data_IF_391535510588
#
_entry.id   IF_391535510588
#
_cell.length_a   1.000
_cell.length_b   1.000
_cell.length_c   1.000
_cell.angle_alpha   90.00
_cell.angle_beta   90.00
_cell.angle_gamma   90.00
#
_symmetry.space_group_name_H-M   'P 1'
#
loop_
_entity.id
_entity.type
_entity.pdbx_description
1 polymer ?
#
# COMPACT_ATOMS: atom_id res chain seq x y z
N UNK A 1 24.89 3.91 -14.38
CA UNK A 1 24.05 2.31 -15.26
C UNK A 1 23.56 1.54 -14.11
N UNK A 2 22.08 1.67 -13.62
CA UNK A 2 21.86 1.17 -12.61
C UNK A 2 21.41 -0.01 -13.82
N UNK A 3 22.19 -1.21 -13.17
CA UNK A 3 21.69 -2.56 -13.42
C UNK A 3 20.61 -2.99 -13.26
N UNK A 4 19.24 -3.02 -13.91
CA UNK A 4 17.97 -3.53 -13.76
C UNK A 4 18.26 -5.34 -13.66
N UNK A 5 18.67 -5.99 -12.58
CA UNK A 5 18.55 -7.96 -12.55
C UNK A 5 16.84 -7.81 -12.61
N UNK A 6 16.45 -8.22 -13.79
CA UNK A 6 15.13 -8.43 -13.98
C UNK A 6 15.38 -10.17 -13.31
N UNK A 7 14.77 -10.46 -11.73
CA UNK A 7 14.50 -11.48 -11.18
C UNK A 7 13.35 -12.07 -12.38
N UNK A 8 13.17 -12.75 -13.05
CA UNK A 8 12.53 -13.61 -13.78
C UNK A 8 11.33 -13.80 -12.72
N UNK A 9 10.00 -13.18 -13.20
CA UNK A 9 8.99 -13.78 -12.12
C UNK A 9 8.54 -15.01 -12.24
N UNK A 10 8.78 -16.07 -11.66
CA UNK A 10 8.11 -17.14 -12.31
C UNK A 10 6.89 -17.82 -12.10
N UNK A 11 6.54 -17.46 -13.11
CA UNK A 11 4.86 -17.18 -13.09
C UNK A 11 4.20 -19.53 -13.53
N UNK A 12 4.78 -19.73 -12.00
CA UNK A 12 4.30 -21.49 -11.65
C UNK A 12 3.33 -21.40 -11.06
N UNK A 13 2.33 -22.51 -11.69
CA UNK A 13 1.21 -22.84 -10.83
C UNK A 13 1.14 -23.33 -9.59
N UNK A 14 1.98 -22.53 -8.92
CA UNK A 14 1.64 -22.73 -7.10
C UNK A 14 1.04 -21.46 -6.74
N UNK A 15 -0.56 -21.99 -6.10
CA UNK A 15 -1.22 -20.90 -5.03
C UNK A 15 -0.56 -20.28 -4.15
N UNK A 16 0.44 -19.76 -4.02
CA UNK A 16 0.94 -18.21 -3.43
C UNK A 16 -0.38 -17.53 -4.30
N UNK A 17 -1.09 -16.84 -2.52
CA UNK A 17 -1.95 -15.67 -2.99
C UNK A 17 -0.84 -14.46 -3.72
N UNK A 18 -1.64 -13.69 -4.79
CA UNK A 18 -0.93 -12.42 -5.06
C UNK A 18 -0.50 -11.34 -4.33
N UNK A 19 0.56 -11.05 -3.90
CA UNK A 19 1.23 -10.31 -3.13
C UNK A 19 0.78 -8.63 -3.62
N UNK A 20 -0.23 -8.08 -2.87
CA UNK A 20 -1.15 -7.40 -3.37
C UNK A 20 0.00 -5.79 -3.42
N UNK A 21 1.25 -5.89 -2.76
CA UNK A 21 2.52 -4.69 -3.02
C UNK A 21 2.80 -4.84 -4.76
N UNK A 22 2.92 -6.30 -4.85
CA UNK A 22 3.08 -6.83 -6.37
C UNK A 22 1.91 -6.57 -7.23
N UNK A 23 1.35 -6.22 -7.23
CA UNK A 23 0.12 -5.65 -8.04
C UNK A 23 -0.28 -4.34 -8.43
N UNK A 24 0.29 -3.37 -6.93
CA UNK A 24 0.38 -2.00 -7.11
C UNK A 24 1.35 -1.79 -7.87
N UNK A 25 2.90 -2.43 -7.72
CA UNK A 25 4.16 -1.93 -8.08
C UNK A 25 3.92 -2.27 -10.11
N UNK A 26 2.69 -3.12 -10.52
CA UNK A 26 2.63 -3.63 -11.75
C UNK A 26 1.81 -2.37 -12.11
N UNK A 27 0.78 -2.03 -11.53
CA UNK A 27 -0.15 -0.69 -11.74
C UNK A 27 0.70 0.44 -12.39
N UNK A 28 1.67 0.91 -11.22
CA UNK A 28 2.70 1.83 -11.11
C UNK A 28 3.30 1.96 -12.26
N UNK A 29 3.91 0.65 -12.72
CA UNK A 29 5.22 0.61 -13.39
C UNK A 29 4.49 0.44 -15.23
N UNK A 30 2.79 0.18 -15.38
CA UNK A 30 2.19 0.76 -16.86
C UNK A 30 1.81 1.80 -16.51
N UNK A 31 1.91 2.83 -15.89
CA UNK A 31 1.28 4.00 -15.30
C UNK A 31 -0.18 4.18 -15.57
N UNK A 32 -1.02 3.28 -14.46
CA UNK A 32 -2.58 3.09 -14.23
C UNK A 32 -2.59 3.75 -12.33
N UNK A 33 -2.01 5.06 -12.62
CA UNK A 33 -1.74 5.87 -11.04
C UNK A 33 -3.19 5.63 -10.35
N UNK A 34 -4.38 5.64 -11.29
CA UNK A 34 -5.47 6.11 -10.51
C UNK A 34 -6.11 4.12 -9.67
N UNK A 35 -6.01 3.29 -10.45
CA UNK A 35 -6.43 1.99 -10.46
C UNK A 35 -5.23 1.42 -9.13
N UNK A 36 -3.68 2.11 -9.48
CA UNK A 36 -2.56 1.88 -8.34
C UNK A 36 -3.28 2.38 -6.79
N UNK A 37 -4.04 3.84 -6.68
CA UNK A 37 -4.30 4.40 -6.20
C UNK A 37 -5.50 3.57 -5.15
N UNK A 38 -6.31 3.53 -6.24
CA UNK A 38 -7.82 2.87 -5.68
C UNK A 38 -7.00 1.23 -5.33
N UNK A 39 -7.06 0.03 -5.60
CA UNK A 39 -5.96 -0.34 -4.95
C UNK A 39 -5.27 -0.68 -3.69
N UNK A 40 -4.47 0.69 -3.51
CA UNK A 40 -3.84 0.66 -2.23
C UNK A 40 -5.13 1.09 -1.32
N UNK A 41 -5.89 2.07 -1.82
CA UNK A 41 -7.18 2.87 -0.76
C UNK A 41 -8.18 1.47 0.01
N UNK A 42 -8.25 0.72 -1.04
CA UNK A 42 -8.75 -0.84 -0.72
C UNK A 42 -8.15 -1.78 0.66
N UNK A 43 -6.78 -2.10 0.07
CA UNK A 43 -5.68 -2.35 0.82
C UNK A 43 -5.61 -1.69 2.42
N UNK A 44 -5.80 -0.57 2.36
CA UNK A 44 -5.62 0.01 3.68
C UNK A 44 -6.96 0.06 4.59
N UNK A 45 -7.97 -0.10 3.82
CA UNK A 45 -9.04 -0.22 4.49
C UNK A 45 -9.62 -1.61 4.76
N UNK A 46 -9.26 -2.61 3.97
CA UNK A 46 -9.30 -4.29 4.47
C UNK A 46 -7.89 -4.40 5.45
N UNK A 47 -7.20 -3.63 5.69
CA UNK A 47 -6.05 -3.60 7.13
C UNK A 47 -6.90 -3.09 7.94
N UNK A 48 -7.63 -2.03 8.27
CA UNK A 48 -8.50 -1.80 9.49
C UNK A 48 -9.68 -2.94 10.00
N UNK A 49 -10.14 -3.13 8.35
CA UNK A 49 -11.05 -4.17 8.86
C UNK A 49 -10.88 -5.72 9.40
N UNK A 50 -9.99 -6.12 8.79
CA UNK A 50 -9.58 -7.61 9.01
C UNK A 50 -8.82 -7.16 10.61
N UNK A 51 -8.22 -5.81 11.05
CA UNK A 51 -7.29 -5.80 12.08
C UNK A 51 -8.62 -6.33 13.47
N UNK A 52 -9.61 -6.27 13.61
CA UNK A 52 -10.85 -6.42 14.13
C UNK A 52 -11.45 -8.13 14.48
N UNK A 53 -10.61 -8.86 13.49
CA UNK A 53 -11.52 -10.23 13.26
C UNK A 53 -10.55 -11.29 13.26
N UNK A 54 -9.55 -11.47 13.33
CA UNK A 54 -8.21 -12.18 13.17
C UNK A 54 -6.90 -11.79 13.70
N UNK A 55 -6.50 -11.51 14.52
CA UNK A 55 -5.14 -11.70 14.74
C UNK A 55 -4.32 -12.82 13.99
N UNK A 56 -4.70 -13.60 13.81
CA UNK A 56 -3.18 -14.78 13.02
C UNK A 56 -3.01 -13.62 11.56
N UNK A 57 -4.23 -13.47 10.84
CA UNK A 57 -3.90 -12.34 9.82
C UNK A 57 -2.96 -11.27 9.68
N UNK A 58 -2.98 -10.37 11.21
CA UNK A 58 -2.60 -9.31 11.51
C UNK A 58 -0.83 -10.07 11.33
N UNK A 59 -0.53 -10.93 12.01
CA UNK A 59 0.95 -11.48 11.68
C UNK A 59 1.44 -12.04 10.58
N UNK A 60 0.71 -12.11 9.46
CA UNK A 60 0.92 -12.40 7.90
C UNK A 60 1.12 -11.11 7.24
N UNK A 61 -0.30 -10.18 7.53
CA UNK A 61 -0.30 -8.61 7.26
C UNK A 61 0.89 -7.94 7.10
N UNK A 62 1.39 -7.61 8.65
CA UNK A 62 2.68 -7.74 9.26
C UNK A 62 3.92 -7.68 9.22
N UNK A 63 4.01 -9.26 8.59
CA UNK A 63 4.95 -9.57 7.60
C UNK A 63 5.31 -9.57 6.08
N UNK A 64 4.08 -9.23 5.85
CA UNK A 64 4.15 -8.23 4.26
C UNK A 64 4.49 -7.04 4.44
N UNK A 65 6.24 -6.87 4.44
CA UNK A 65 6.46 -5.40 3.99
C UNK A 65 5.65 -4.34 3.44
N UNK A 66 5.13 -3.27 4.14
CA UNK A 66 4.21 -2.06 3.92
C UNK A 66 5.02 -1.51 2.51
N UNK A 67 4.14 -1.37 1.56
CA UNK A 67 5.05 -1.16 0.21
C UNK A 67 5.77 0.32 -0.29
N UNK A 68 5.95 0.91 0.94
CA UNK A 68 6.84 2.23 1.01
C UNK A 68 7.57 2.73 -0.33
N UNK A 69 8.41 1.95 -1.01
CA UNK A 69 9.10 2.24 -2.25
C UNK A 69 7.95 2.61 -3.29
N UNK A 70 6.44 1.38 -3.43
CA UNK A 70 6.07 1.66 -4.67
C UNK A 70 4.88 2.82 -4.13
N UNK A 71 4.21 2.97 -2.56
CA UNK A 71 3.60 4.60 -2.74
C UNK A 71 4.47 5.40 -2.67
N UNK A 72 5.79 5.93 -2.44
CA UNK A 72 6.23 6.86 -3.08
C UNK A 72 6.62 7.03 -4.25
N UNK A 73 6.96 5.97 -5.09
CA UNK A 73 6.90 6.29 -6.65
C UNK A 73 5.47 6.33 -7.04
N UNK A 74 4.24 5.99 -6.71
CA UNK A 74 2.77 6.66 -7.10
C UNK A 74 3.21 8.05 -6.73
N UNK A 75 3.44 8.30 -5.76
CA UNK A 75 3.00 10.13 -5.14
C UNK A 75 3.68 10.98 -6.15
N UNK A 76 5.05 10.21 -6.32
CA UNK A 76 5.99 11.67 -7.41
C UNK A 76 5.82 11.35 -8.70
N UNK A 77 4.97 10.29 -9.26
CA UNK A 77 4.50 10.42 -10.60
C UNK A 77 2.65 11.01 -10.44
N UNK A 78 2.02 11.28 -9.68
CA UNK A 78 1.08 11.53 -9.15
C UNK A 78 1.10 13.40 -9.20
N UNK A 79 2.45 13.49 -8.37
CA UNK A 79 2.57 15.20 -8.57
C UNK A 79 3.66 15.64 -10.17
N UNK A 80 4.43 14.78 -10.67
CA UNK A 80 4.56 15.08 -11.80
C UNK A 80 3.54 15.34 -13.15
N UNK A 81 2.60 14.49 -13.08
CA UNK A 81 1.28 14.26 -13.78
C UNK A 81 0.39 15.97 -13.05
N UNK A 82 -0.02 15.99 -11.89
CA UNK A 82 0.05 17.62 -12.18
C UNK A 82 0.68 18.81 -12.23
N UNK A 83 2.12 18.78 -11.88
CA UNK A 83 2.89 19.74 -12.93
C UNK A 83 3.31 20.39 -13.59
N UNK A 84 2.74 18.76 -14.78
CA UNK A 84 2.48 19.06 -16.06
C UNK A 84 1.31 19.63 -16.71
N UNK A 85 0.85 19.96 -15.49
CA UNK A 85 -0.82 20.31 -16.24
C UNK A 85 -1.92 19.67 -16.37
N UNK A 86 -1.83 17.82 -17.04
CA UNK A 86 -2.40 17.16 -17.26
C UNK A 86 -3.65 16.82 -16.21
N UNK A 87 -4.56 17.22 -16.66
CA UNK A 87 -5.51 16.41 -15.32
C UNK A 87 -5.15 17.18 -14.08
N UNK A 88 -5.17 18.01 -13.67
CA UNK A 88 -4.88 18.61 -12.48
C UNK A 88 -6.25 18.20 -11.24
N UNK A 89 -6.98 18.61 -11.68
CA UNK A 89 -8.03 18.10 -10.54
C UNK A 89 -8.59 16.65 -10.03
N UNK A 90 -8.08 15.53 -11.50
CA UNK A 90 -7.97 14.15 -10.78
C UNK A 90 -7.06 13.96 -10.05
N UNK A 91 -5.75 14.36 -10.31
CA UNK A 91 -4.41 14.10 -9.69
C UNK A 91 -4.47 14.38 -8.29
N UNK A 92 -5.16 15.47 -8.27
CA UNK A 92 -5.29 16.37 -6.63
C UNK A 92 -6.10 15.45 -5.83
N UNK A 93 -7.03 15.06 -6.81
CA UNK A 93 -8.09 14.22 -5.88
C UNK A 93 -7.32 12.95 -5.46
N UNK A 94 -6.67 12.20 -6.65
CA UNK A 94 -6.22 10.95 -6.20
C UNK A 94 -5.18 11.36 -4.65
N UNK A 95 -4.33 12.31 -5.01
CA UNK A 95 -2.94 12.52 -3.76
C UNK A 95 -4.20 12.61 -2.46
N UNK A 96 -4.86 13.56 -2.24
CA UNK A 96 -6.08 13.64 -1.21
C UNK A 96 -6.33 12.48 -0.86
N UNK A 97 -6.89 11.66 -1.55
CA UNK A 97 -7.17 10.35 -1.22
C UNK A 97 -6.28 9.34 -0.43
N UNK A 98 -4.92 9.48 -1.18
CA UNK A 98 -3.77 8.57 -0.62
C UNK A 98 -3.15 9.13 0.67
N UNK A 99 -2.81 10.20 0.10
CA UNK A 99 -2.55 11.05 2.14
C UNK A 99 -3.33 11.01 3.23
N UNK A 100 -5.07 10.98 3.21
CA UNK A 100 -5.70 11.10 4.11
C UNK A 100 -5.80 9.26 4.29
N UNK A 101 -6.07 8.65 3.35
CA UNK A 101 -5.66 6.50 3.74
C UNK A 101 -4.67 6.48 4.49
N UNK A 102 -3.24 6.90 4.08
CA UNK A 102 -2.56 6.73 4.68
C UNK A 102 -2.06 7.52 6.35
N UNK A 103 -2.46 8.60 6.62
CA UNK A 103 -2.75 9.08 7.59
C UNK A 103 -3.15 8.61 8.61
N UNK A 104 -4.56 7.92 7.89
CA UNK A 104 -5.74 7.19 8.69
C UNK A 104 -5.12 5.64 9.24
N UNK A 105 -4.43 5.14 8.59
CA UNK A 105 -3.58 4.11 8.53
C UNK A 105 -2.39 3.91 9.29
N UNK A 106 -1.75 4.90 9.65
CA UNK A 106 -0.90 4.95 10.73
C UNK A 106 -1.43 5.38 11.74
N UNK A 107 -2.37 6.38 11.86
CA UNK A 107 -3.39 6.15 13.61
C UNK A 107 -3.52 5.05 13.70
N UNK A 108 -4.12 4.70 13.12
CA UNK A 108 -4.30 2.72 13.17
C UNK A 108 -3.49 2.27 13.82
N UNK A 109 -2.51 1.88 13.21
CA UNK A 109 -1.27 1.43 13.37
C UNK A 109 -0.60 1.62 15.03
N UNK A 110 -0.77 2.94 15.36
CA UNK A 110 -0.11 3.58 16.45
C UNK A 110 -1.43 2.90 17.56
N UNK A 111 -2.62 2.98 17.64
CA UNK A 111 -3.21 2.35 18.57
C UNK A 111 -3.48 1.27 18.74
N UNK A 112 -2.89 0.42 17.77
CA UNK A 112 -2.76 -0.74 17.70
C UNK A 112 -1.60 -1.51 18.70
N UNK A 113 -0.59 -0.62 18.39
CA UNK A 113 0.66 -1.02 18.47
C UNK A 113 0.56 -0.59 20.86
N UNK A 114 -0.39 0.73 20.67
CA UNK A 114 -0.75 0.80 22.22
C UNK A 114 -0.91 0.06 23.21
N UNK A 115 -2.36 -0.94 22.39
CA UNK A 115 -2.93 -1.53 22.47
C UNK A 115 -1.95 -3.12 23.19
N UNK A 116 -1.66 -2.84 22.30
CA UNK A 116 -0.22 -4.72 22.30
C UNK A 116 0.35 -4.57 23.21
N UNK A 117 0.95 -3.29 23.77
CA UNK A 117 1.68 -2.74 25.24
C UNK A 117 1.03 -2.95 26.02
N UNK A 118 0.04 -2.61 26.13
CA UNK A 118 -1.11 -2.66 27.31
C UNK A 118 -1.47 -4.19 27.32
N UNK A 119 -1.93 -4.79 26.63
CA UNK A 119 -1.91 -6.09 26.60
C UNK A 119 -0.89 -7.11 27.52
N UNK A 120 0.16 -6.66 26.70
CA UNK A 120 1.67 -7.09 26.91
C UNK A 120 2.02 -6.56 28.55
N UNK A 121 1.80 -6.06 29.54
CA UNK A 121 2.01 -5.65 30.67
C UNK A 121 0.55 -5.82 31.76
N UNK A 122 -0.63 -6.25 31.49
CA UNK A 122 -1.29 -6.96 31.77
C UNK A 122 -1.46 -8.56 31.87
N UNK A 123 -0.45 -8.97 31.10
CA UNK A 123 0.18 -10.85 31.42
C UNK A 123 1.40 -10.85 32.05
#
# INVERSE_FOLDING_TARGET
MFKAGRRAISWGMTGQQPDPATLVRLYIDYGRLAEATNLLLEYLESFATVGAADPIKRKKTSAIWFPYTAIERLWCQLQELCSAGHMTGQCDKLKRLLQGALLNHLKQVKVDSEDALASAVAS
#
